data_IF_335373654900
#
_entry.id   IF_335373654900
#
_cell.length_a   1.000
_cell.length_b   1.000
_cell.length_c   1.000
_cell.angle_alpha   90.00
_cell.angle_beta   90.00
_cell.angle_gamma   90.00
#
_symmetry.space_group_name_H-M   'P 1'
#
loop_
_entity.id
_entity.type
_entity.pdbx_description
1 polymer ?
#
# COMPACT_ATOMS: atom_id res chain seq x y z
N UNK A 1 -53.30 -43.47 44.97
CA UNK A 1 -52.29 -44.01 44.60
C UNK A 1 -51.29 -42.85 44.57
N UNK A 2 -50.82 -41.84 45.21
CA UNK A 2 -49.59 -42.64 46.26
C UNK A 2 -48.72 -43.33 45.20
N UNK A 3 -47.43 -43.28 45.75
CA UNK A 3 -46.53 -42.57 46.54
C UNK A 3 -45.41 -42.50 45.68
N UNK A 4 -44.33 -41.01 46.53
CA UNK A 4 -43.10 -41.02 46.53
C UNK A 4 -41.71 -41.03 45.13
N UNK A 5 -41.03 -40.05 45.58
CA UNK A 5 -40.18 -39.49 46.68
C UNK A 5 -39.58 -37.96 45.74
N UNK A 6 -39.19 -37.59 47.09
CA UNK A 6 -38.65 -35.81 47.07
C UNK A 6 -37.11 -36.04 47.36
N UNK A 7 -36.03 -35.75 46.95
CA UNK A 7 -35.43 -34.48 47.73
C UNK A 7 -34.51 -33.22 47.16
N UNK A 8 -34.77 -32.02 47.91
CA UNK A 8 -34.40 -30.65 47.94
C UNK A 8 -32.68 -30.46 48.52
N UNK A 9 -32.47 -29.54 48.24
CA UNK A 9 -31.43 -28.35 48.73
C UNK A 9 -30.43 -27.69 47.84
N UNK A 10 -30.40 -26.54 47.56
CA UNK A 10 -30.66 -25.23 48.46
C UNK A 10 -29.08 -25.03 48.45
N UNK A 11 -28.68 -23.36 48.13
CA UNK A 11 -27.07 -22.65 48.37
C UNK A 11 -25.89 -23.18 47.60
N UNK A 12 -24.87 -22.64 47.10
CA UNK A 12 -25.11 -21.03 47.42
C UNK A 12 -23.65 -20.38 46.43
N UNK A 13 -23.24 -19.24 45.83
CA UNK A 13 -22.41 -18.53 46.07
C UNK A 13 -21.09 -18.83 45.25
N UNK A 14 -20.99 -17.60 44.46
CA UNK A 14 -19.59 -16.94 44.31
C UNK A 14 -18.58 -17.07 42.83
N UNK A 15 -18.01 -16.00 42.52
CA UNK A 15 -16.85 -15.64 42.30
C UNK A 15 -16.23 -16.10 40.48
N UNK A 16 -15.92 -15.20 39.78
CA UNK A 16 -15.28 -15.17 38.99
C UNK A 16 -15.06 -14.88 37.28
N UNK A 17 -15.31 -13.36 37.06
CA UNK A 17 -14.33 -12.37 36.26
C UNK A 17 -13.60 -14.15 35.58
N UNK A 18 -13.16 -13.71 34.50
CA UNK A 18 -12.45 -13.87 33.44
C UNK A 18 -12.31 -14.39 32.17
N UNK A 19 -12.66 -14.08 31.36
CA UNK A 19 -13.41 -14.27 30.00
C UNK A 19 -12.66 -13.01 29.15
N UNK A 20 -11.33 -13.20 29.33
CA UNK A 20 -10.60 -11.97 28.60
C UNK A 20 -10.19 -12.72 27.18
N UNK A 21 -11.02 -12.50 25.96
CA UNK A 21 -10.70 -12.99 24.85
C UNK A 21 -9.56 -11.80 24.37
N UNK A 22 -8.60 -11.60 24.53
CA UNK A 22 -7.17 -11.20 24.00
C UNK A 22 -7.08 -11.96 22.27
N UNK A 23 -7.56 -11.22 21.50
CA UNK A 23 -7.52 -11.53 20.10
C UNK A 23 -5.72 -12.27 20.11
N UNK A 24 -5.60 -13.51 19.82
CA UNK A 24 -4.11 -14.05 19.64
C UNK A 24 -3.36 -13.29 18.56
N UNK A 25 -3.80 -12.69 17.57
CA UNK A 25 -3.76 -11.57 16.53
C UNK A 25 -2.29 -10.76 17.16
N UNK A 26 -2.19 -10.37 18.10
CA UNK A 26 -1.36 -9.09 18.49
C UNK A 26 0.24 -10.09 18.63
N UNK A 27 0.23 -10.81 18.99
CA UNK A 27 1.38 -11.49 19.81
C UNK A 27 1.95 -12.33 18.09
N UNK A 28 1.51 -12.91 17.36
CA UNK A 28 2.44 -12.71 15.87
C UNK A 28 2.66 -11.94 15.15
N UNK A 29 1.92 -11.02 14.82
CA UNK A 29 2.57 -9.59 14.68
C UNK A 29 4.06 -9.15 14.96
N UNK A 30 4.56 -9.41 16.19
CA UNK A 30 5.39 -9.10 16.92
C UNK A 30 7.13 -10.31 16.49
N UNK A 31 6.67 -10.97 15.92
CA UNK A 31 7.49 -12.35 15.84
C UNK A 31 8.30 -12.11 14.36
N UNK A 32 7.87 -11.27 13.62
CA UNK A 32 9.12 -11.08 11.84
C UNK A 32 10.16 -9.72 12.45
N UNK A 33 11.01 -9.92 12.23
CA UNK A 33 12.51 -9.02 11.96
C UNK A 33 11.88 -8.00 11.29
N UNK A 34 12.44 -6.52 11.79
CA UNK A 34 12.07 -5.60 10.58
C UNK A 34 11.06 -4.87 11.07
N UNK A 35 9.93 -5.83 12.09
CA UNK A 35 8.39 -5.10 12.26
C UNK A 35 8.95 -4.19 13.25
N UNK A 36 8.26 -2.89 13.10
CA UNK A 36 7.89 -1.86 14.13
C UNK A 36 7.53 -2.35 15.42
N UNK A 37 7.86 -1.92 16.48
CA UNK A 37 7.06 -1.93 17.57
C UNK A 37 6.02 -0.40 17.61
N UNK A 38 6.18 0.37 17.08
CA UNK A 38 5.14 1.32 16.45
C UNK A 38 3.97 0.81 15.61
N UNK A 39 3.31 1.22 16.26
CA UNK A 39 2.29 1.02 15.42
C UNK A 39 1.40 2.12 15.02
N UNK A 40 1.18 1.85 13.17
CA UNK A 40 0.90 2.94 12.63
C UNK A 40 -0.37 3.89 12.82
N UNK A 41 0.41 5.38 12.86
CA UNK A 41 -0.39 6.29 13.06
C UNK A 41 -0.57 7.63 11.79
N UNK A 42 -1.91 7.79 11.52
CA UNK A 42 -2.08 8.66 10.65
C UNK A 42 -1.63 9.99 10.64
N UNK A 43 -2.15 10.32 11.92
CA UNK A 43 -1.82 11.54 12.41
C UNK A 43 -0.38 12.14 12.33
N UNK A 44 0.41 11.39 13.39
CA UNK A 44 1.84 10.89 12.68
C UNK A 44 2.43 11.43 11.29
N UNK A 45 1.65 10.19 10.50
CA UNK A 45 2.12 10.08 8.86
C UNK A 45 2.33 11.86 8.52
N UNK A 46 1.02 12.10 8.43
CA UNK A 46 0.42 13.61 7.89
C UNK A 46 1.36 14.45 8.25
N UNK A 47 1.54 14.51 9.78
CA UNK A 47 2.29 15.29 10.21
C UNK A 47 4.33 15.57 8.99
N UNK A 48 4.39 14.21 9.24
CA UNK A 48 5.87 13.44 8.68
C UNK A 48 5.80 14.00 7.35
N UNK A 49 4.41 13.97 6.27
CA UNK A 49 4.57 14.40 5.23
C UNK A 49 4.67 15.83 4.84
N UNK A 50 4.79 16.93 5.82
CA UNK A 50 5.61 18.14 5.56
C UNK A 50 6.58 18.27 6.20
N UNK A 51 7.51 17.21 6.45
CA UNK A 51 8.92 17.40 6.71
C UNK A 51 9.55 17.97 6.02
N UNK A 52 10.13 18.97 5.98
CA UNK A 52 11.08 19.41 5.66
C UNK A 52 12.55 18.68 5.04
N UNK A 53 12.75 18.68 3.63
CA UNK A 53 14.25 17.85 3.22
C UNK A 53 13.78 16.58 2.85
N UNK A 54 13.02 15.71 3.17
CA UNK A 54 12.46 14.67 2.59
C UNK A 54 11.13 14.41 1.93
N UNK A 55 11.42 13.65 1.39
CA UNK A 55 9.59 13.51 0.35
C UNK A 55 9.54 11.61 1.49
N UNK A 56 8.47 11.86 2.00
CA UNK A 56 7.96 10.55 2.30
C UNK A 56 6.99 9.98 1.95
N UNK A 57 7.67 8.52 1.35
CA UNK A 57 6.46 7.68 1.08
C UNK A 57 5.85 6.49 1.48
N UNK A 58 4.79 5.72 1.45
CA UNK A 58 4.32 4.95 1.82
C UNK A 58 3.72 3.48 1.22
N UNK A 59 3.55 3.04 1.62
CA UNK A 59 3.14 1.99 0.78
C UNK A 59 1.77 0.65 1.95
N UNK A 60 0.82 0.57 1.79
CA UNK A 60 0.03 -0.82 2.13
C UNK A 60 0.16 -1.96 1.21
N UNK A 61 0.41 -2.86 2.44
CA UNK A 61 1.12 -4.67 1.58
C UNK A 61 0.57 -5.05 2.72
N UNK A 62 0.50 -6.72 2.86
CA UNK A 62 0.51 -7.51 2.88
C UNK A 62 1.46 -8.44 4.28
N UNK A 63 1.61 -8.19 5.41
CA UNK A 63 2.66 -8.80 6.04
C UNK A 63 3.42 -9.85 5.40
N UNK A 64 2.80 -10.52 4.88
CA UNK A 64 3.93 -12.11 4.28
C UNK A 64 4.48 -12.00 3.22
N UNK A 65 3.52 -10.57 2.39
CA UNK A 65 4.85 -10.16 1.63
C UNK A 65 5.97 -9.44 1.84
N UNK A 66 6.57 -8.92 2.66
CA UNK A 66 7.68 -8.65 3.52
C UNK A 66 8.30 -9.03 4.33
N UNK A 67 8.07 -10.68 3.64
CA UNK A 67 8.99 -11.96 4.61
C UNK A 67 10.16 -11.93 3.72
N UNK A 68 11.18 -11.62 4.82
CA UNK A 68 13.07 -11.70 4.23
C UNK A 68 13.25 -10.16 3.71
N UNK A 69 12.27 -9.35 3.66
CA UNK A 69 12.82 -8.19 4.01
C UNK A 69 13.67 -7.42 4.72
N UNK A 70 13.76 -7.88 5.93
CA UNK A 70 14.54 -7.61 6.20
C UNK A 70 15.36 -8.64 7.34
N UNK A 71 16.31 -8.82 7.65
CA UNK A 71 17.69 -9.17 8.51
C UNK A 71 16.86 -9.39 9.85
N UNK A 72 17.70 -10.53 10.34
CA UNK A 72 17.68 -10.80 12.12
C UNK A 72 17.92 -9.38 12.89
N UNK A 73 18.61 -8.97 12.62
CA UNK A 73 18.81 -7.10 13.27
C UNK A 73 18.20 -6.29 12.93
N UNK A 74 17.19 -6.50 11.88
CA UNK A 74 16.49 -5.42 11.24
C UNK A 74 16.44 -4.54 10.21
N UNK A 75 17.53 -4.81 9.89
CA UNK A 75 18.38 -3.91 8.09
C UNK A 75 17.43 -4.50 7.00
N UNK A 76 17.91 -4.20 6.42
CA UNK A 76 17.31 -4.11 5.17
C UNK A 76 17.87 -5.48 4.69
N UNK A 77 17.38 -6.39 3.79
CA UNK A 77 18.03 -7.47 3.33
C UNK A 77 17.54 -7.58 1.96
N UNK A 78 16.61 -7.61 1.66
CA UNK A 78 15.79 -8.33 0.40
C UNK A 78 14.41 -7.22 0.05
N UNK A 79 15.14 -6.25 -0.75
CA UNK A 79 14.69 -5.18 -1.57
C UNK A 79 13.13 -5.71 -2.68
N UNK A 80 13.69 -6.52 -2.91
CA UNK A 80 12.74 -7.69 -4.39
C UNK A 80 11.12 -8.03 -4.11
N UNK A 81 11.28 -8.01 -2.71
CA UNK A 81 9.77 -9.14 -1.76
C UNK A 81 8.62 -7.73 -2.24
N UNK A 82 9.43 -6.32 -2.37
CA UNK A 82 8.37 -5.47 -2.73
C UNK A 82 8.24 -5.12 -4.25
N UNK A 83 8.85 -5.47 -4.83
CA UNK A 83 8.67 -5.58 -6.37
C UNK A 83 6.69 -6.10 -6.55
N UNK A 84 6.11 -5.65 -7.64
CA UNK A 84 5.10 -5.54 -8.70
C UNK A 84 4.53 -5.57 -9.38
N UNK A 85 4.51 -7.72 -10.08
CA UNK A 85 4.52 -8.13 -10.79
C UNK A 85 3.49 -7.29 -11.83
N UNK A 86 4.06 -6.88 -13.31
CA UNK A 86 3.11 -6.91 -13.95
C UNK A 86 2.04 -7.75 -14.87
N UNK A 87 0.93 -6.88 -14.93
CA UNK A 87 1.27 -5.58 -15.54
C UNK A 87 0.30 -4.41 -14.63
N UNK A 88 1.08 -3.50 -15.03
CA UNK A 88 1.02 -2.38 -13.50
C UNK A 88 0.72 -0.58 -14.43
N UNK A 89 0.22 0.40 -13.95
CA UNK A 89 -0.31 1.80 -14.52
C UNK A 89 1.34 1.80 -15.53
N UNK A 90 2.36 1.82 -15.16
CA UNK A 90 3.58 2.79 -15.51
C UNK A 90 4.68 1.22 -16.38
N UNK A 91 3.88 -0.27 -16.20
CA UNK A 91 4.86 -1.16 -16.48
C UNK A 91 4.11 -1.87 -17.07
N UNK A 92 4.38 -2.05 -18.20
CA UNK A 92 3.25 -3.97 -18.96
C UNK A 92 3.88 -5.05 -19.21
N UNK A 93 5.48 -5.01 -18.38
CA UNK A 93 6.30 -6.61 -18.78
C UNK A 93 6.82 -6.15 -17.51
N UNK A 94 7.42 -5.46 -16.76
CA UNK A 94 8.91 -5.45 -15.76
C UNK A 94 8.18 -5.05 -14.22
N UNK A 95 8.76 -5.50 -13.76
CA UNK A 95 8.56 -5.85 -11.81
C UNK A 95 8.77 -3.93 -11.61
N UNK A 96 8.20 -3.24 -10.84
CA UNK A 96 8.45 -1.84 -10.51
C UNK A 96 7.78 -2.18 -9.02
N UNK A 97 8.68 -1.16 -8.43
CA UNK A 97 8.45 -0.96 -6.88
C UNK A 97 7.57 0.40 -7.01
N UNK A 98 6.34 0.10 -6.33
CA UNK A 98 5.07 1.20 -6.22
C UNK A 98 5.11 1.82 -4.50
N UNK A 99 5.04 3.04 -4.61
CA UNK A 99 4.91 4.08 -3.01
C UNK A 99 3.74 5.19 -3.27
N UNK A 100 3.31 5.71 -2.98
CA UNK A 100 2.31 7.16 -2.60
C UNK A 100 3.16 7.91 -1.68
N UNK A 101 3.23 9.49 -1.79
CA UNK A 101 3.31 10.24 -1.08
C UNK A 101 2.05 10.83 0.16
N UNK A 102 0.59 9.64 -0.21
CA UNK A 102 -0.26 10.13 0.40
C UNK A 102 -0.99 9.13 1.20
N UNK A 103 -0.72 9.45 2.63
CA UNK A 103 -1.12 8.76 4.05
C UNK A 103 -2.41 8.00 3.81
N UNK A 104 -3.14 8.65 3.30
CA UNK A 104 -4.75 7.99 2.86
C UNK A 104 -4.94 7.02 1.21
N UNK A 105 -3.93 7.10 0.54
CA UNK A 105 -4.07 6.36 -0.39
C UNK A 105 -3.31 4.81 0.13
N UNK A 106 -2.22 5.04 0.80
CA UNK A 106 -1.58 3.71 1.65
C UNK A 106 -2.63 3.10 2.78
N UNK A 107 -3.21 3.70 3.43
CA UNK A 107 -4.58 2.91 4.18
C UNK A 107 -5.32 2.23 3.37
N UNK A 108 -6.02 3.09 2.22
CA UNK A 108 -6.97 2.41 1.26
C UNK A 108 -6.10 1.32 0.80
N UNK A 109 -5.08 1.09 0.34
CA UNK A 109 -4.48 0.41 -0.25
C UNK A 109 -3.94 -1.21 1.24
N UNK A 110 -3.98 -0.85 1.74
CA UNK A 110 -3.73 -1.76 2.97
C UNK A 110 -5.07 -2.05 3.18
N UNK A 111 -6.31 -1.69 3.40
CA UNK A 111 -7.37 -2.05 3.45
C UNK A 111 -7.78 -3.15 2.29
N UNK A 112 -7.40 -2.78 1.38
CA UNK A 112 -7.49 -3.88 0.09
C UNK A 112 -6.81 -4.81 0.11
N UNK A 113 -5.95 -4.89 0.65
CA UNK A 113 -4.90 -5.81 0.75
C UNK A 113 -5.37 -6.99 1.89
N UNK A 114 -6.19 -6.22 2.58
CA UNK A 114 -6.75 -7.02 3.90
C UNK A 114 -8.36 -7.95 3.21
N UNK A 115 -8.94 -7.41 2.40
CA UNK A 115 -10.08 -7.14 1.89
C UNK A 115 -9.90 -8.15 0.99
N UNK A 116 -8.83 -8.56 -0.37
CA UNK A 116 -8.85 -9.21 -1.23
C UNK A 116 -8.16 -10.46 -1.00
N UNK A 117 -7.07 -10.54 -0.15
CA UNK A 117 -6.24 -12.01 0.07
C UNK A 117 -6.41 -12.63 1.17
N UNK A 118 -7.55 -12.35 2.14
CA UNK A 118 -8.01 -12.46 3.19
C UNK A 118 -6.68 -12.86 4.04
N UNK A 119 -5.40 -11.54 4.05
CA UNK A 119 -4.51 -11.65 4.64
C UNK A 119 -4.94 -11.92 6.19
N UNK A 120 -3.72 -12.33 7.17
CA UNK A 120 -3.93 -12.62 8.89
C UNK A 120 -3.63 -11.09 9.16
N UNK A 121 -2.36 -10.29 8.53
CA UNK A 121 -2.01 -8.96 9.08
C UNK A 121 -1.51 -7.97 7.68
N UNK A 122 -1.54 -6.83 7.81
CA UNK A 122 -1.49 -5.50 6.75
C UNK A 122 -0.34 -4.79 7.69
N UNK A 123 0.78 -4.34 6.52
CA UNK A 123 1.50 -3.16 7.19
C UNK A 123 1.51 -1.79 6.39
N UNK A 124 1.81 -1.21 7.05
CA UNK A 124 2.48 0.50 6.04
C UNK A 124 3.60 0.47 6.12
N UNK A 125 4.17 0.26 4.97
CA UNK A 125 6.00 0.67 4.70
C UNK A 125 5.67 2.21 4.55
N UNK A 126 7.11 2.51 5.87
CA UNK A 126 7.44 4.10 5.08
C UNK A 126 8.55 4.16 4.68
N UNK A 127 9.05 4.67 3.59
CA UNK A 127 10.20 5.46 3.59
C UNK A 127 10.71 6.82 3.14
N UNK A 128 12.23 7.04 3.46
CA UNK A 128 12.30 8.41 3.27
C UNK A 128 13.53 8.10 2.43
N UNK A 129 12.82 9.69 1.46
CA UNK A 129 13.67 10.12 0.37
C UNK A 129 14.26 11.56 0.19
N UNK A 130 15.43 11.68 0.97
CA UNK A 130 15.95 13.03 0.55
C UNK A 130 15.23 13.87 -0.70
N UNK A 131 15.13 15.45 -0.67
CA UNK A 131 14.13 16.17 -1.57
C UNK A 131 15.14 16.02 -2.68
N UNK A 132 16.67 16.69 -2.14
CA UNK A 132 17.70 16.76 -3.14
C UNK A 132 18.09 15.61 -4.06
N UNK A 133 17.83 14.55 -3.97
CA UNK A 133 18.03 13.67 -4.79
C UNK A 133 16.72 13.31 -5.84
N UNK A 134 15.66 13.71 -5.52
CA UNK A 134 14.74 13.68 -6.69
C UNK A 134 14.87 14.24 -7.35
N UNK A 135 15.15 15.64 -6.57
CA UNK A 135 15.37 16.77 -8.10
C UNK A 135 16.58 17.35 -8.66
N UNK A 136 17.78 16.21 -8.22
CA UNK A 136 18.89 15.89 -9.24
C UNK A 136 19.01 15.02 -10.45
N UNK A 137 17.56 13.92 -10.47
CA UNK A 137 17.27 13.38 -11.67
C UNK A 137 17.01 14.40 -12.78
N UNK A 138 17.41 14.27 -13.65
CA UNK A 138 17.10 14.87 -15.04
C UNK A 138 16.30 14.35 -16.09
N UNK A 139 15.61 14.43 -17.27
CA UNK A 139 14.98 13.01 -17.83
C UNK A 139 16.23 13.16 -18.90
N UNK A 140 16.08 11.47 -19.21
CA UNK A 140 15.11 10.41 -18.89
C UNK A 140 14.85 9.91 -17.80
N UNK A 141 16.02 9.88 -16.64
CA UNK A 141 15.96 9.20 -15.49
C UNK A 141 14.86 9.79 -14.70
N UNK A 142 13.83 11.14 -14.82
CA UNK A 142 13.05 11.00 -13.86
C UNK A 142 11.42 11.10 -14.49
N UNK A 143 10.89 10.40 -15.16
CA UNK A 143 9.47 11.23 -15.85
C UNK A 143 8.04 11.50 -14.75
N UNK A 144 7.62 12.37 -15.41
CA UNK A 144 6.50 13.16 -14.59
C UNK A 144 5.13 13.06 -15.55
N UNK A 145 3.98 12.10 -15.08
CA UNK A 145 2.93 11.63 -15.86
C UNK A 145 2.12 11.72 -15.32
N UNK A 146 1.07 12.75 -15.89
CA UNK A 146 -0.20 13.20 -14.68
C UNK A 146 -1.26 12.93 -15.70
N UNK A 147 -2.62 12.76 -15.32
CA UNK A 147 -3.63 12.95 -15.82
C UNK A 147 -4.18 14.52 -15.71
N UNK A 148 -4.44 15.08 -16.80
CA UNK A 148 -4.96 14.32 -18.24
C UNK A 148 -4.39 14.13 -19.79
N UNK A 149 -2.73 14.39 -18.95
CA UNK A 149 -2.34 14.12 -20.59
C UNK A 149 -2.59 13.05 -21.12
N UNK A 150 -2.16 13.11 -22.92
CA UNK A 150 -2.03 11.95 -23.54
C UNK A 150 -1.34 10.96 -23.09
N UNK A 151 0.04 11.59 -23.22
CA UNK A 151 1.31 10.56 -22.67
C UNK A 151 0.65 9.87 -21.60
N UNK A 152 0.28 10.36 -20.27
CA UNK A 152 0.30 9.59 -19.36
C UNK A 152 -1.38 8.05 -19.53
N UNK A 153 -2.24 9.02 -20.41
CA UNK A 153 -3.50 7.86 -20.92
C UNK A 153 -3.14 6.79 -21.84
N UNK A 154 -2.09 6.89 -22.96
CA UNK A 154 -1.39 6.18 -24.08
C UNK A 154 -0.76 5.35 -23.23
N UNK A 155 0.36 5.79 -22.05
CA UNK A 155 1.36 5.25 -21.61
C UNK A 155 0.52 3.88 -20.92
N UNK A 156 -0.67 4.42 -20.00
CA UNK A 156 -1.11 3.62 -18.54
C UNK A 156 -2.01 2.39 -19.32
N UNK A 157 -3.07 3.12 -20.45
CA UNK A 157 -3.41 2.19 -21.47
C UNK A 157 -2.63 1.16 -21.95
N UNK A 158 -1.72 1.25 -22.78
CA UNK A 158 -0.55 0.17 -23.48
C UNK A 158 0.15 -0.32 -22.18
N UNK A 159 0.67 0.02 -20.94
CA UNK A 159 0.99 -0.94 -20.18
C UNK A 159 -0.10 -2.21 -19.20
N UNK A 160 -1.47 -1.55 -19.18
CA UNK A 160 -2.24 -2.63 -18.75
C UNK A 160 -2.91 -3.32 -19.54
N UNK A 161 -2.26 -3.07 -20.97
CA UNK A 161 -3.46 -4.14 -21.91
C UNK A 161 -1.83 -5.04 -22.28
N UNK A 162 -0.64 -4.51 -21.84
CA UNK A 162 0.41 -5.20 -22.35
C UNK A 162 0.88 -5.09 -23.82
N UNK A 163 0.48 -3.82 -24.40
CA UNK A 163 0.71 -3.61 -25.77
C UNK A 163 2.17 -2.98 -25.67
N UNK A 164 2.30 -2.96 -27.09
CA UNK A 164 4.00 -2.21 -27.10
C UNK A 164 3.98 -1.09 -26.79
N UNK A 165 4.72 -0.12 -26.12
CA UNK A 165 4.65 0.89 -26.32
C UNK A 165 5.50 1.55 -27.32
N UNK A 166 4.57 3.00 -28.14
CA UNK A 166 4.57 3.92 -28.85
C UNK A 166 6.21 4.23 -29.03
N UNK A 167 6.87 4.54 -30.19
CA UNK A 167 8.03 4.97 -30.29
C UNK A 167 8.47 6.04 -29.11
N UNK A 168 7.28 7.56 -29.25
CA UNK A 168 7.65 8.52 -28.13
C UNK A 168 7.22 8.30 -26.67
N UNK A 169 6.68 7.19 -26.41
CA UNK A 169 7.07 6.43 -24.96
C UNK A 169 8.10 5.93 -24.42
N UNK A 170 8.91 5.49 -25.31
CA UNK A 170 9.89 4.47 -25.49
C UNK A 170 10.75 4.88 -24.06
N UNK A 171 11.27 5.86 -23.87
CA UNK A 171 11.67 6.62 -22.96
C UNK A 171 11.43 6.97 -21.34
N UNK A 172 10.32 6.00 -21.29
CA UNK A 172 9.47 6.20 -19.97
C UNK A 172 10.36 4.92 -19.46
N UNK A 173 10.64 4.01 -20.59
CA UNK A 173 11.33 2.30 -19.96
C UNK A 173 13.04 2.76 -19.53
N UNK A 174 13.44 3.75 -19.63
CA UNK A 174 14.83 4.24 -18.96
C UNK A 174 14.88 4.92 -17.80
N UNK A 175 13.42 5.63 -17.44
CA UNK A 175 13.63 6.03 -16.08
C UNK A 175 13.47 5.35 -14.64
N UNK A 176 14.44 6.23 -13.83
CA UNK A 176 14.51 5.44 -12.88
C UNK A 176 13.42 5.43 -11.44
N UNK A 177 12.85 6.91 -11.71
CA UNK A 177 11.70 7.49 -10.81
C UNK A 177 10.26 8.10 -11.83
N UNK A 178 9.17 7.77 -11.72
CA UNK A 178 7.77 7.92 -12.58
C UNK A 178 6.98 8.06 -11.04
N UNK A 179 7.01 9.85 -11.53
CA UNK A 179 5.68 10.26 -10.78
C UNK A 179 4.39 10.59 -11.49
N UNK A 180 3.89 9.74 -11.15
CA UNK A 180 2.51 10.23 -12.09
C UNK A 180 0.84 9.83 -11.44
N UNK A 181 -0.37 10.42 -11.73
CA UNK A 181 -1.35 9.64 -11.62
C UNK A 181 -1.66 8.40 -11.42
N UNK A 182 -3.13 8.13 -10.38
CA UNK A 182 -3.29 6.48 -10.37
C UNK A 182 -4.20 6.16 -10.52
N UNK A 183 -4.77 4.85 -11.14
CA UNK A 183 -5.89 4.30 -11.39
C UNK A 183 -6.01 3.28 -10.44
N UNK A 184 -7.94 3.00 -10.33
CA UNK A 184 -7.92 1.47 -9.79
C UNK A 184 -7.97 0.80 -10.87
N UNK A 185 -7.93 -0.22 -10.17
CA UNK A 185 -7.59 -1.89 -11.05
C UNK A 185 -8.44 -2.75 -12.29
N UNK A 186 -9.75 -1.59 -12.59
CA UNK A 186 -10.84 -1.95 -12.97
C UNK A 186 -10.58 -1.26 -14.44
N UNK A 187 -11.28 -2.10 -15.91
CA UNK A 187 -11.63 -1.49 -16.63
C UNK A 187 -10.53 -0.58 -17.94
N UNK A 188 -9.59 -1.57 -18.40
CA UNK A 188 -8.81 -1.33 -19.03
C UNK A 188 -8.96 -2.24 -20.75
N UNK A 189 -9.23 -3.31 -20.53
CA UNK A 189 -9.42 -4.38 -21.50
C UNK A 189 -11.16 -4.32 -22.34
N UNK A 190 -11.90 -3.77 -21.66
CA UNK A 190 -13.34 -3.15 -22.24
C UNK A 190 -13.02 -2.24 -23.44
N UNK A 191 -11.50 -1.13 -22.85
CA UNK A 191 -11.35 0.23 -23.82
C UNK A 191 -10.98 -0.03 -25.10
N UNK A 192 -11.61 0.38 -26.49
CA UNK A 192 -11.24 0.23 -27.67
C UNK A 192 -9.93 1.50 -28.02
N UNK A 193 -9.47 2.56 -27.46
CA UNK A 193 -8.34 3.26 -27.33
C UNK A 193 -7.96 4.50 -25.67
N UNK A 194 -6.84 4.95 -25.86
CA UNK A 194 -6.57 5.28 -24.85
C UNK A 194 -7.01 6.60 -24.29
N UNK A 195 -7.56 7.10 -25.86
CA UNK A 195 -8.76 8.36 -25.83
C UNK A 195 -9.67 8.16 -24.96
N UNK A 196 -10.87 7.06 -24.92
CA UNK A 196 -11.71 6.83 -24.07
C UNK A 196 -11.37 6.84 -22.93
N UNK A 197 -10.15 7.03 -22.43
CA UNK A 197 -9.77 6.96 -20.83
C UNK A 197 -10.37 8.35 -19.85
N UNK A 198 -11.39 8.96 -19.38
CA UNK A 198 -11.94 10.01 -18.66
C UNK A 198 -11.41 9.87 -16.96
N UNK A 199 -12.22 11.17 -16.89
CA UNK A 199 -11.69 11.40 -15.46
C UNK A 199 -12.21 10.07 -14.27
N UNK A 200 -13.34 9.36 -14.24
CA UNK A 200 -13.65 7.89 -13.88
C UNK A 200 -12.94 7.06 -13.51
N UNK A 201 -11.95 7.02 -14.64
CA UNK A 201 -10.91 5.93 -14.53
C UNK A 201 -9.50 6.35 -13.54
N UNK A 202 -9.84 7.60 -12.74
CA UNK A 202 -9.02 8.00 -11.77
C UNK A 202 -9.06 7.14 -10.33
N UNK A 203 -7.89 6.95 -9.76
CA UNK A 203 -8.51 6.61 -8.20
C UNK A 203 -8.20 8.25 -7.23
N UNK A 204 -9.73 8.45 -6.58
CA UNK A 204 -9.53 9.55 -5.73
C UNK A 204 -9.66 9.29 -4.65
N UNK A 205 -9.01 9.77 -3.98
CA UNK A 205 -9.39 9.34 -2.21
C UNK A 205 -9.82 10.46 -1.45
N UNK A 206 -10.86 10.61 -0.50
CA UNK A 206 -11.59 11.41 0.19
C UNK A 206 -10.63 11.68 1.82
N UNK A 207 -10.52 12.87 2.12
CA UNK A 207 -10.32 12.97 3.56
C UNK A 207 -10.23 11.62 4.60
N UNK A 208 -11.36 11.26 4.31
CA UNK A 208 -11.91 9.64 5.15
C UNK A 208 -11.22 8.81 5.02
N UNK A 209 -10.55 8.74 4.37
CA UNK A 209 -9.54 7.39 3.11
C UNK A 209 -10.56 6.53 2.11
N UNK A 210 -11.60 7.11 1.96
CA UNK A 210 -12.35 6.33 1.14
C UNK A 210 -12.21 6.71 -0.39
N UNK A 211 -12.44 5.94 -1.40
CA UNK A 211 -12.57 6.27 -2.81
C UNK A 211 -13.64 7.11 -3.38
N UNK A 212 -13.26 8.10 -3.56
CA UNK A 212 -14.57 8.93 -4.54
C UNK A 212 -14.46 9.96 -5.32
N UNK A 213 -15.14 10.32 -6.26
CA UNK A 213 -15.03 11.18 -7.15
C UNK A 213 -14.82 13.03 -6.98
N UNK A 214 -15.00 13.18 -5.82
CA UNK A 214 -14.95 14.42 -5.20
C UNK A 214 -13.41 14.30 -4.76
N UNK A 215 -13.04 13.07 -4.50
CA UNK A 215 -11.62 13.30 -3.96
C UNK A 215 -10.39 13.72 -5.03
N UNK A 216 -9.27 13.52 -3.88
CA UNK A 216 -7.97 14.33 -4.31
C UNK A 216 -7.45 12.53 -5.24
N UNK A 217 -7.09 13.45 -6.67
CA UNK A 217 -6.31 12.47 -7.66
C UNK A 217 -4.90 11.19 -6.47
N UNK A 218 -4.65 10.24 -6.83
CA UNK A 218 -4.02 9.32 -6.24
C UNK A 218 -2.53 9.79 -6.83
N UNK A 219 -1.48 9.90 -6.22
CA UNK A 219 -0.18 9.80 -6.93
C UNK A 219 0.56 9.05 -6.45
N UNK A 220 1.42 8.51 -7.74
CA UNK A 220 2.06 7.30 -7.30
C UNK A 220 3.88 7.67 -7.37
N UNK A 221 4.70 7.48 -6.55
CA UNK A 221 5.91 7.60 -7.13
C UNK A 221 6.35 6.12 -7.53
N UNK A 222 7.21 5.87 -8.62
CA UNK A 222 6.88 4.56 -9.09
C UNK A 222 8.82 4.04 -9.71
N UNK A 223 9.92 3.36 -8.78
CA UNK A 223 10.92 3.06 -9.10
C UNK A 223 11.34 2.03 -9.99
N UNK A 224 11.93 2.08 -10.66
CA UNK A 224 12.56 0.86 -11.50
C UNK A 224 13.16 -0.48 -10.92
N UNK A 225 11.95 -1.18 -11.32
CA UNK A 225 12.79 -2.64 -10.77
C UNK A 225 13.93 -3.35 -11.37
N UNK A 226 15.02 -2.60 -11.95
CA UNK A 226 15.48 -2.88 -12.60
C UNK A 226 16.94 -1.92 -11.71
N UNK A 227 17.87 -2.67 -12.10
CA UNK A 227 19.48 -3.16 -11.19
C UNK A 227 19.66 -1.42 -10.87
N UNK A 228 19.24 -0.46 -11.75
CA UNK A 228 19.93 0.89 -11.47
C UNK A 228 18.83 1.76 -10.58
N UNK A 229 17.59 1.10 -10.58
CA UNK A 229 16.13 1.55 -9.75
C UNK A 229 16.39 1.20 -8.55
N UNK A 230 16.67 -0.54 -8.58
CA UNK A 230 17.13 -0.84 -7.11
C UNK A 230 18.11 0.01 -6.26
N UNK A 231 19.74 0.04 -6.83
CA UNK A 231 20.41 0.60 -6.37
C UNK A 231 20.54 1.95 -6.13
N UNK A 232 19.45 2.94 -6.45
CA UNK A 232 18.53 4.02 -6.43
C UNK A 232 18.06 4.03 -5.11
N UNK A 233 17.13 3.16 -5.08
CA UNK A 233 16.13 3.17 -3.73
C UNK A 233 16.91 2.48 -2.23
N UNK A 234 17.64 1.79 -2.55
CA UNK A 234 18.33 1.11 -1.33
C UNK A 234 19.56 2.56 -1.23
N UNK A 235 19.92 2.95 -1.99
CA UNK A 235 21.36 4.32 -1.19
C UNK A 235 20.50 5.68 -0.80
N UNK A 236 19.18 5.55 -1.00
CA UNK A 236 18.38 6.88 -1.51
C UNK A 236 17.47 6.48 -0.13
N UNK A 237 16.54 5.28 0.03
CA UNK A 237 15.71 5.10 0.77
C UNK A 237 15.55 4.02 2.06
N UNK A 238 16.71 2.49 1.12
CA UNK A 238 16.82 1.41 1.75
C UNK A 238 16.68 1.65 3.47
N UNK A 239 17.90 2.11 3.98
CA UNK A 239 18.48 2.93 5.30
C UNK A 239 17.38 2.96 5.86
N UNK A 240 16.32 3.81 5.96
CA UNK A 240 15.04 3.98 6.88
C UNK A 240 13.69 3.67 6.35
N UNK A 241 13.86 2.48 5.57
CA UNK A 241 12.04 1.64 5.22
C UNK A 241 11.83 1.28 6.49
N UNK A 242 10.75 1.51 6.97
CA UNK A 242 10.42 1.14 8.45
C UNK A 242 8.90 -0.02 8.00
N UNK A 243 8.22 -0.87 8.47
CA UNK A 243 7.48 -1.62 8.27
C UNK A 243 6.57 -1.68 9.69
N UNK A 244 5.37 -0.56 9.66
CA UNK A 244 4.31 -0.10 10.58
C UNK A 244 3.54 -1.32 10.76
N UNK A 245 3.37 -1.74 11.53
CA UNK A 245 1.20 -2.82 11.76
C UNK A 245 0.34 -1.72 11.95
N UNK A 246 -0.48 -1.92 10.94
CA UNK A 246 -1.45 -1.50 10.38
C UNK A 246 -2.76 -2.18 11.28
N UNK A 247 -3.25 -1.15 12.43
CA UNK A 247 -4.15 -1.54 13.14
C UNK A 247 -5.13 -2.19 13.14
N UNK A 248 -6.01 -3.42 13.29
CA UNK A 248 -7.35 -4.28 13.39
C UNK A 248 -8.33 -3.18 13.11
N UNK A 249 -8.60 -2.27 14.26
CA UNK A 249 -9.76 -1.36 14.31
C UNK A 249 -10.00 -0.21 13.14
N UNK A 250 -8.49 -0.06 12.58
CA UNK A 250 -8.27 1.03 11.25
C UNK A 250 -9.39 0.29 10.67
N UNK A 251 -8.70 -1.29 10.11
CA UNK A 251 -9.08 -1.55 8.97
C UNK A 251 -10.67 -2.06 9.20
N UNK A 252 -11.38 -2.18 10.18
CA UNK A 252 -12.96 -2.16 10.49
C UNK A 252 -13.37 -0.95 9.88
N UNK A 253 -13.09 0.04 10.22
CA UNK A 253 -13.67 1.22 9.51
C UNK A 253 -13.44 1.39 7.87
N UNK A 254 -12.65 0.99 7.44
CA UNK A 254 -12.58 1.11 6.26
C UNK A 254 -12.95 0.24 5.32
N UNK A 255 -13.52 -0.96 5.54
CA UNK A 255 -14.26 -2.38 5.70
C UNK A 255 -15.93 -2.72 6.02
N UNK A 256 -16.03 -1.94 7.06
CA UNK A 256 -17.11 -2.30 7.49
C UNK A 256 -18.39 -1.56 6.73
N UNK A 257 -17.98 -0.01 6.80
CA UNK A 257 -19.18 0.41 5.28
C UNK A 257 -19.41 0.30 3.93
N UNK A 258 -18.68 -0.78 3.49
CA UNK A 258 -19.22 -1.38 2.32
C UNK A 258 -20.11 -2.27 1.91
N UNK A 259 -21.22 -2.49 2.71
CA UNK A 259 -21.97 -3.10 3.00
C UNK A 259 -23.45 -2.63 3.02
N UNK A 260 -23.73 -1.64 1.78
CA UNK A 260 -25.27 -1.38 1.59
C UNK A 260 -25.13 -1.07 0.08
#
# INVERSE_FOLDING_TARGET
>A
MELNRASSRAGSSAGGDDGGRRSISGLQQQSMPGISTEVWDPARAAAAQNAPGCTILYRGIDQARISGLFADDGTLSNIDTLLSPPPTDFSGRLPMFYFTPDVRVAEYYAAYAKRRTNCESVVILELRIPNAVIETLSEPRIKRLYWPSSEWKELVWSCRNRRKLPSHLTATKDAILIIGSRKPNHVYGGLSTWQDITEDFLLRIQDDGRPGGNGRIAIQYVISGQEEGVDWLIENGGRDIKALPYPQSALQRLVGEGRS
#
